data_IF_234057486857
#
_entry.id   IF_234057486857
#
_cell.length_a   1.000
_cell.length_b   1.000
_cell.length_c   1.000
_cell.angle_alpha   90.00
_cell.angle_beta   90.00
_cell.angle_gamma   90.00
#
_symmetry.space_group_name_H-M   'P 1'
#
loop_
_entity.id
_entity.type
_entity.pdbx_description
1 polymer ?
#
# COMPACT_ATOMS: atom_id res chain seq x y z
N UNK A 1 -25.43 21.55 -26.62
CA UNK A 1 -25.05 22.80 -25.56
C UNK A 1 -24.03 21.57 -24.97
N UNK A 2 -23.11 22.16 -25.24
CA UNK A 2 -21.82 21.15 -24.62
C UNK A 2 -21.31 21.80 -23.43
N UNK A 3 -21.51 21.43 -22.18
CA UNK A 3 -20.96 22.02 -21.20
C UNK A 3 -19.44 21.63 -20.68
N UNK A 4 -18.70 22.78 -20.72
CA UNK A 4 -17.55 22.85 -21.17
C UNK A 4 -16.87 21.97 -19.01
N UNK A 5 -16.10 20.85 -19.74
CA UNK A 5 -15.38 19.79 -18.45
C UNK A 5 -13.83 20.93 -18.25
N UNK A 6 -13.58 22.33 -19.11
CA UNK A 6 -12.40 22.89 -19.09
C UNK A 6 -12.22 23.76 -17.35
N UNK A 7 -13.46 24.17 -16.97
CA UNK A 7 -13.28 24.98 -15.66
C UNK A 7 -13.16 24.48 -14.43
N UNK A 8 -12.89 22.91 -14.61
CA UNK A 8 -12.67 22.27 -13.13
C UNK A 8 -10.99 22.00 -13.02
N UNK A 9 -10.34 22.00 -13.88
CA UNK A 9 -9.35 21.70 -13.87
C UNK A 9 -8.14 22.79 -13.54
N UNK A 10 -8.81 23.96 -13.76
CA UNK A 10 -8.23 25.27 -13.50
C UNK A 10 -8.31 26.06 -12.26
N UNK A 11 -9.55 25.76 -11.67
CA UNK A 11 -9.71 26.36 -10.55
C UNK A 11 -8.46 26.35 -9.26
N UNK A 12 -7.58 27.55 -9.16
CA UNK A 12 -6.98 27.99 -8.19
C UNK A 12 -7.64 27.30 -6.86
N UNK A 13 -8.77 27.35 -6.19
CA UNK A 13 -8.92 25.82 -5.15
C UNK A 13 -8.68 24.62 -4.97
N UNK A 14 -8.97 24.04 -6.45
CA UNK A 14 -8.89 22.58 -6.93
C UNK A 14 -7.09 22.16 -6.96
N UNK A 15 -6.50 22.95 -7.58
CA UNK A 15 -5.14 23.05 -7.29
C UNK A 15 -4.29 23.26 -6.30
N UNK A 16 -5.19 24.45 -5.06
CA UNK A 16 -4.40 24.61 -3.85
C UNK A 16 -5.07 23.02 -3.04
N UNK A 17 -6.10 22.53 -2.79
CA UNK A 17 -6.05 21.03 -2.80
C UNK A 17 -5.34 20.22 -3.21
N UNK A 18 -4.94 19.94 -4.08
CA UNK A 18 -4.41 19.20 -4.62
C UNK A 18 -2.86 18.73 -4.05
N UNK A 19 -2.46 20.74 -3.95
CA UNK A 19 -1.37 20.77 -3.15
C UNK A 19 -0.97 20.05 -1.50
N UNK A 20 -2.33 20.55 -0.76
CA UNK A 20 -2.46 19.87 0.66
C UNK A 20 -1.59 18.27 0.67
N UNK A 21 -2.67 17.67 -0.09
CA UNK A 21 -1.82 15.94 -0.11
C UNK A 21 -1.25 15.17 -1.46
N UNK A 22 -0.47 16.33 -2.18
CA UNK A 22 0.32 15.82 -2.77
C UNK A 22 1.53 14.91 -2.38
N UNK A 23 1.97 14.51 -1.08
CA UNK A 23 2.66 13.74 -0.81
C UNK A 23 1.98 11.98 -0.37
N UNK A 24 0.60 12.24 -0.36
CA UNK A 24 -0.53 11.36 0.08
C UNK A 24 -0.43 10.13 -1.34
N UNK A 25 -0.51 11.30 -2.46
CA UNK A 25 -0.54 10.82 -3.74
C UNK A 25 0.44 10.46 -4.44
N UNK A 26 1.80 11.27 -3.96
CA UNK A 26 3.05 10.57 -4.32
C UNK A 26 3.30 8.76 -3.82
N UNK A 27 3.02 9.14 -2.91
CA UNK A 27 3.00 7.53 -1.72
C UNK A 27 2.33 6.65 -2.31
N UNK A 28 1.13 6.79 -2.64
CA UNK A 28 0.26 5.99 -2.89
C UNK A 28 0.42 5.46 -4.65
N UNK A 29 1.20 5.79 -5.24
CA UNK A 29 1.60 6.02 -6.63
C UNK A 29 3.10 5.03 -6.63
N UNK A 30 3.90 5.07 -5.26
CA UNK A 30 5.14 4.25 -4.92
C UNK A 30 4.39 2.91 -4.71
N UNK A 31 3.33 3.22 -4.10
CA UNK A 31 2.73 1.59 -3.20
C UNK A 31 2.18 0.69 -4.19
N UNK A 32 1.37 1.17 -5.22
CA UNK A 32 1.11 0.62 -6.56
C UNK A 32 2.42 0.04 -7.25
N UNK A 33 3.77 0.76 -7.60
CA UNK A 33 5.02 0.43 -8.18
C UNK A 33 5.30 -0.98 -7.17
N UNK A 34 5.58 -0.54 -6.07
CA UNK A 34 5.64 -1.55 -4.64
C UNK A 34 5.59 -2.83 -4.50
N UNK A 35 3.76 -2.92 -4.98
CA UNK A 35 2.84 -3.59 -5.47
C UNK A 35 3.37 -4.98 -6.23
N UNK A 36 3.11 -4.05 -6.96
CA UNK A 36 3.72 -4.68 -9.06
C UNK A 36 5.47 -5.29 -8.28
N UNK A 37 5.96 -5.03 -7.86
CA UNK A 37 7.28 -5.63 -7.81
C UNK A 37 7.34 -6.72 -6.69
N UNK A 38 6.76 -6.49 -5.65
CA UNK A 38 6.01 -8.10 -4.56
C UNK A 38 5.20 -8.81 -5.48
N UNK A 39 4.51 -8.36 -6.38
CA UNK A 39 3.67 -9.53 -7.01
C UNK A 39 4.92 -10.35 -7.53
N UNK A 40 5.43 -9.84 -8.81
CA UNK A 40 6.88 -10.09 -9.42
C UNK A 40 7.76 -11.02 -8.95
N UNK A 41 8.12 -10.25 -7.35
CA UNK A 41 9.08 -11.03 -6.34
C UNK A 41 8.41 -12.57 -5.95
N UNK A 42 6.94 -12.46 -5.90
CA UNK A 42 6.13 -13.49 -5.16
C UNK A 42 6.06 -14.91 -6.22
N UNK A 43 6.03 -14.06 -7.52
CA UNK A 43 5.99 -15.06 -8.68
C UNK A 43 7.01 -15.51 -9.00
N UNK A 44 8.03 -14.88 -8.84
CA UNK A 44 9.58 -15.54 -9.19
C UNK A 44 9.70 -16.74 -8.31
N UNK A 45 9.23 -16.16 -6.85
CA UNK A 45 9.35 -17.15 -5.59
C UNK A 45 8.91 -18.62 -5.79
N UNK A 46 7.73 -18.51 -6.34
CA UNK A 46 6.68 -19.68 -6.80
C UNK A 46 7.43 -20.72 -7.65
N UNK A 47 8.05 -19.67 -8.30
CA UNK A 47 8.70 -20.59 -9.97
C UNK A 47 10.11 -21.12 -9.23
N UNK A 48 10.76 -20.58 -8.43
CA UNK A 48 11.81 -21.02 -7.37
C UNK A 48 11.44 -22.31 -6.52
N UNK A 49 10.20 -22.64 -5.79
CA UNK A 49 9.10 -23.01 -5.29
C UNK A 49 9.18 -24.85 -5.97
N UNK A 50 8.16 -24.17 -6.87
CA UNK A 50 8.25 -25.71 -8.09
C UNK A 50 9.55 -26.42 -8.96
N UNK A 51 10.47 -25.38 -8.65
CA UNK A 51 11.85 -25.85 -9.64
C UNK A 51 12.50 -26.86 -8.42
N UNK A 52 12.54 -26.66 -6.89
CA UNK A 52 13.00 -26.75 -5.64
C UNK A 52 12.05 -28.51 -5.87
N UNK A 53 10.99 -28.90 -5.99
CA UNK A 53 10.03 -29.41 -5.87
C UNK A 53 10.55 -30.48 -6.57
N UNK A 54 10.97 -30.41 -7.76
CA UNK A 54 11.64 -30.91 -9.05
C UNK A 54 12.53 -31.34 -8.71
N UNK A 55 13.59 -30.59 -7.89
CA UNK A 55 15.04 -31.09 -8.20
C UNK A 55 15.21 -31.75 -6.85
N UNK A 56 16.02 -33.46 -7.28
CA UNK A 56 16.45 -34.22 -6.36
C UNK A 56 17.21 -33.59 -5.36
N UNK A 57 17.22 -33.26 -4.26
CA UNK A 57 17.98 -32.18 -3.41
C UNK A 57 18.73 -33.64 -2.55
N UNK A 58 20.15 -33.89 -3.00
CA UNK A 58 20.80 -34.80 -2.48
C UNK A 58 21.50 -34.22 -0.77
N UNK A 59 21.14 -32.84 -0.67
CA UNK A 59 21.71 -32.45 0.57
C UNK A 59 20.50 -31.58 1.08
N UNK A 60 20.67 -31.28 2.81
CA UNK A 60 19.49 -30.84 3.17
C UNK A 60 19.46 -29.36 3.23
N UNK A 61 20.31 -28.66 2.55
CA UNK A 61 20.69 -27.42 2.47
C UNK A 61 19.72 -27.00 1.30
N UNK A 62 19.39 -25.80 1.57
CA UNK A 62 18.34 -24.93 0.63
C UNK A 62 19.47 -24.12 -0.40
N UNK A 63 19.12 -24.39 -1.91
CA UNK A 63 20.12 -23.94 -2.85
C UNK A 63 19.80 -22.30 -2.40
N UNK A 64 21.24 -21.78 -2.84
CA UNK A 64 21.56 -20.33 -2.56
C UNK A 64 20.37 -19.34 -3.64
N UNK A 65 19.86 -20.25 -5.38
CA UNK A 65 18.94 -19.28 -6.34
C UNK A 65 17.65 -19.39 -5.79
N UNK A 66 17.50 -20.38 -4.45
CA UNK A 66 16.11 -20.31 -4.02
C UNK A 66 15.63 -19.07 -3.15
N UNK A 67 16.91 -18.93 -1.69
CA UNK A 67 17.07 -18.42 -0.61
C UNK A 67 17.30 -16.46 -1.18
N UNK A 68 17.95 -16.75 -2.59
CA UNK A 68 17.87 -15.10 -3.10
C UNK A 68 16.39 -14.81 -3.87
N UNK A 69 15.34 -15.90 -3.88
CA UNK A 69 14.18 -15.23 -4.22
C UNK A 69 13.08 -15.29 -3.12
N UNK A 70 13.59 -15.71 -1.93
CA UNK A 70 12.92 -15.78 -0.55
C UNK A 70 13.51 -13.75 -0.29
N UNK A 71 14.91 -13.57 -0.43
CA UNK A 71 14.75 -12.56 0.39
C UNK A 71 14.39 -11.42 -0.62
N UNK A 72 14.32 -11.80 -2.13
CA UNK A 72 13.84 -10.52 -3.23
C UNK A 72 12.45 -10.23 -2.54
N UNK A 73 11.73 -11.81 -2.68
CA UNK A 73 9.89 -11.30 -1.57
C UNK A 73 9.98 -10.28 -0.53
N UNK A 74 10.64 -10.72 0.55
CA UNK A 74 10.74 -10.18 1.86
C UNK A 74 11.69 -8.73 2.14
N UNK A 75 11.94 -8.50 0.99
CA UNK A 75 12.75 -6.78 0.88
C UNK A 75 11.41 -6.66 0.15
N UNK A 76 10.74 -6.83 -1.04
CA UNK A 76 9.88 -6.37 -1.34
C UNK A 76 8.44 -5.95 -0.83
N UNK A 77 8.39 -6.76 0.38
CA UNK A 77 6.81 -7.30 1.39
C UNK A 77 7.44 -5.44 2.50
N UNK A 78 8.93 -6.25 2.41
CA UNK A 78 9.38 -4.84 4.15
C UNK A 78 8.91 -3.72 3.04
N UNK A 79 9.00 -3.18 1.90
CA UNK A 79 9.10 -1.70 1.44
C UNK A 79 7.45 -1.49 1.15
N UNK A 80 6.32 -2.52 0.58
CA UNK A 80 5.14 -2.37 1.00
C UNK A 80 4.84 -2.22 2.04
N UNK A 81 5.25 -2.78 3.31
CA UNK A 81 5.09 -2.57 4.41
C UNK A 81 4.93 -0.90 5.34
N UNK A 82 6.01 -0.63 4.47
CA UNK A 82 6.58 0.49 5.58
C UNK A 82 5.80 1.63 4.23
N UNK A 83 5.66 1.72 2.70
CA UNK A 83 4.81 2.35 2.84
C UNK A 83 3.15 2.59 2.72
N UNK A 84 2.57 1.25 3.57
CA UNK A 84 1.71 1.45 4.30
C UNK A 84 1.36 2.35 5.56
N UNK A 85 2.50 2.38 6.40
CA UNK A 85 3.23 3.03 7.57
C UNK A 85 3.08 4.65 7.00
N UNK A 86 3.86 4.73 5.97
CA UNK A 86 3.94 5.97 5.95
C UNK A 86 2.80 6.90 5.54
N UNK A 87 1.76 5.90 4.51
CA UNK A 87 0.66 6.59 3.98
C UNK A 87 -0.47 6.75 5.36
N UNK A 88 -0.12 6.09 6.42
CA UNK A 88 -1.21 6.01 7.61
C UNK A 88 -0.56 7.07 8.02
N UNK A 89 0.34 7.29 8.74
CA UNK A 89 1.35 8.63 9.27
C UNK A 89 0.92 10.03 8.60
N UNK A 90 0.65 9.78 7.26
CA UNK A 90 0.39 11.35 6.73
C UNK A 90 -1.26 11.85 6.46
N UNK A 91 -1.12 13.06 7.17
CA UNK A 91 -2.30 13.36 7.20
C UNK A 91 -3.30 13.86 5.87
N UNK A 92 -4.35 13.69 6.20
CA UNK A 92 -5.39 13.67 5.34
C UNK A 92 -5.95 15.43 4.99
N UNK A 93 -5.97 16.02 4.64
CA UNK A 93 -6.30 17.51 4.26
C UNK A 93 -7.69 17.44 3.62
N UNK A 94 -7.34 16.92 2.19
CA UNK A 94 -8.64 17.01 1.71
C UNK A 94 -9.47 15.46 1.41
N UNK A 95 -10.92 15.58 1.07
CA UNK A 95 -11.84 14.51 0.71
C UNK A 95 -11.18 13.12 0.03
N UNK A 96 -10.10 13.50 -1.09
CA UNK A 96 -8.93 13.08 -2.18
C UNK A 96 -8.29 12.07 -1.23
N UNK A 97 -7.17 12.86 -0.09
CA UNK A 97 -6.74 12.01 0.71
C UNK A 97 -7.14 11.20 1.33
N UNK A 98 -8.30 11.39 1.84
CA UNK A 98 -9.23 10.43 2.71
C UNK A 98 -9.87 9.34 1.69
N UNK A 99 -10.04 9.60 0.69
CA UNK A 99 -10.63 8.49 -0.22
C UNK A 99 -9.49 7.03 -0.51
N UNK A 100 -7.83 7.95 -0.63
CA UNK A 100 -6.87 7.20 -0.99
C UNK A 100 -6.88 5.90 0.22
N UNK A 101 -6.78 6.63 1.94
CA UNK A 101 -6.38 6.01 2.95
C UNK A 101 -7.44 4.74 2.63
N UNK A 102 -8.96 5.22 2.78
CA UNK A 102 -10.44 3.95 2.67
C UNK A 102 -10.15 3.03 1.93
N UNK A 103 -9.79 3.17 0.19
CA UNK A 103 -9.45 2.29 -0.31
C UNK A 103 -8.14 1.29 -0.15
N UNK A 104 -7.38 1.83 0.45
CA UNK A 104 -6.18 1.34 1.32
C UNK A 104 -6.51 0.61 1.93
N UNK A 105 -7.50 0.69 3.11
CA UNK A 105 -8.20 -0.03 4.28
C UNK A 105 -9.45 -0.94 3.71
N UNK A 106 -9.76 -0.85 2.51
CA UNK A 106 -10.26 -1.52 2.14
C UNK A 106 -10.01 -2.95 0.88
N UNK A 107 -8.45 -2.59 0.42
CA UNK A 107 -7.87 -3.49 0.09
C UNK A 107 -7.22 -4.72 1.35
N UNK A 108 -6.70 -3.90 1.98
CA UNK A 108 -6.28 -4.91 3.21
C UNK A 108 -7.34 -5.77 4.00
N UNK A 109 -8.32 -5.27 3.85
CA UNK A 109 -9.67 -6.43 4.12
C UNK A 109 -10.46 -7.16 3.08
N UNK A 110 -9.47 -7.53 1.58
CA UNK A 110 -10.05 -8.14 0.57
C UNK A 110 -12.07 -6.99 0.46
N UNK A 111 -12.03 -6.16 0.63
CA UNK A 111 -13.45 -5.05 0.94
C UNK A 111 -14.54 -6.22 1.79
N UNK A 112 -13.90 -6.96 2.74
CA UNK A 112 -14.64 -7.15 3.69
C UNK A 112 -13.90 -7.21 5.02
N UNK A 113 -14.59 -5.81 5.92
CA UNK A 113 -13.89 -5.66 7.04
C UNK A 113 -13.92 -6.52 7.97
N UNK A 114 -14.68 -7.60 7.91
CA UNK A 114 -15.18 -9.15 9.13
C UNK A 114 -13.64 -10.22 8.63
N UNK A 115 -13.29 -10.21 7.67
CA UNK A 115 -12.14 -11.19 7.42
C UNK A 115 -10.65 -10.06 8.23
N UNK A 116 -10.68 -10.07 9.70
CA UNK A 116 -9.30 -10.47 10.11
C UNK A 116 -8.59 -11.45 9.63
N UNK A 117 -7.35 -10.98 9.06
CA UNK A 117 -6.40 -12.32 9.10
C UNK A 117 -5.02 -11.63 9.78
N UNK A 118 -5.86 -12.78 11.12
CA UNK A 118 -5.24 -12.94 12.20
C UNK A 118 -3.15 -13.24 13.10
N UNK A 119 -2.44 -12.90 11.44
CA UNK A 119 -1.63 -13.19 11.73
C UNK A 119 -0.73 -12.03 10.83
N UNK A 120 -0.77 -10.84 10.71
CA UNK A 120 0.09 -9.77 10.90
C UNK A 120 0.40 -8.99 11.86
N UNK A 121 1.61 -8.87 12.59
CA UNK A 121 2.17 -8.42 13.64
C UNK A 121 2.22 -6.75 13.60
N UNK A 122 2.26 -6.29 11.64
CA UNK A 122 2.15 -4.80 12.20
C UNK A 122 0.38 -4.45 11.65
N UNK A 123 0.01 -4.28 13.05
CA UNK A 123 -1.07 -3.58 13.00
C UNK A 123 -1.45 -2.44 12.42
N UNK A 124 -1.40 -2.75 10.84
CA UNK A 124 -1.38 -1.41 9.65
C UNK A 124 -3.07 -0.93 9.42
N UNK A 125 -4.13 -2.00 9.82
CA UNK A 125 -5.03 -1.45 10.09
C UNK A 125 -5.92 -0.39 10.93
N UNK A 126 -5.50 -0.81 12.01
CA UNK A 126 -6.23 0.00 12.93
C UNK A 126 -5.26 1.37 12.78
N UNK A 127 -4.18 1.62 12.26
CA UNK A 127 -3.40 2.72 12.39
C UNK A 127 -3.69 3.84 11.57
N UNK A 128 -4.38 2.96 10.22
CA UNK A 128 -5.00 3.67 9.09
C UNK A 128 -6.42 4.14 9.92
N UNK A 129 -7.41 3.23 10.49
CA UNK A 129 -7.84 3.87 10.83
C UNK A 129 -8.26 4.92 12.34
N UNK A 130 -7.57 4.71 13.00
CA UNK A 130 -6.87 5.95 13.71
C UNK A 130 -6.20 7.31 12.74
N UNK A 131 -5.57 7.18 12.05
CA UNK A 131 -5.14 8.36 11.39
C UNK A 131 -6.77 8.88 10.50
N UNK A 132 -7.24 8.15 10.25
CA UNK A 132 -8.74 8.72 9.32
C UNK A 132 -9.31 9.28 10.27
N UNK A 133 -9.52 8.80 11.32
CA UNK A 133 -10.81 9.28 12.64
C UNK A 133 -9.85 10.96 12.96
N UNK A 134 -8.26 10.93 13.02
CA UNK A 134 -7.69 12.24 13.47
C UNK A 134 -7.82 13.17 12.13
N UNK A 135 -7.94 12.83 11.32
CA UNK A 135 -7.87 13.38 9.91
C UNK A 135 -9.35 13.82 9.75
N UNK A 136 -10.34 13.75 10.06
CA UNK A 136 -11.86 13.90 10.53
C UNK A 136 -12.27 15.02 11.88
N UNK A 137 -11.22 14.54 12.62
CA UNK A 137 -11.80 15.33 14.18
C UNK A 137 -10.96 16.48 13.81
N UNK A 138 -11.84 17.94 14.13
CA UNK A 138 -11.38 19.21 14.80
C UNK A 138 -10.12 19.05 15.13
N UNK A 139 -8.95 19.88 15.29
CA UNK A 139 -7.74 19.89 16.11
C UNK A 139 -8.67 20.36 17.58
N UNK A 140 -8.35 19.84 18.58
CA UNK A 140 -9.63 20.03 19.55
C UNK A 140 -7.92 21.33 20.08
N UNK A 141 -8.91 22.33 20.24
CA UNK A 141 -8.35 23.51 20.61
C UNK A 141 -7.36 23.27 21.41
N UNK A 142 -5.87 24.13 21.52
CA UNK A 142 -4.81 24.63 21.97
C UNK A 142 -4.99 26.01 22.04
#
# INVERSE_FOLDING_TARGET
MVGGIGDLATSSYAIARAVQDASLFELAEELIAADHILQAAATKLACAERKLDRAVLEDRELPTWFLAREEDEASARTVVESLYEQIAETRAHTKAGLAIKLKLLGALYCNDPTAAQDDCDVDVPSRLLRSMIEDVLPPLCS
#
